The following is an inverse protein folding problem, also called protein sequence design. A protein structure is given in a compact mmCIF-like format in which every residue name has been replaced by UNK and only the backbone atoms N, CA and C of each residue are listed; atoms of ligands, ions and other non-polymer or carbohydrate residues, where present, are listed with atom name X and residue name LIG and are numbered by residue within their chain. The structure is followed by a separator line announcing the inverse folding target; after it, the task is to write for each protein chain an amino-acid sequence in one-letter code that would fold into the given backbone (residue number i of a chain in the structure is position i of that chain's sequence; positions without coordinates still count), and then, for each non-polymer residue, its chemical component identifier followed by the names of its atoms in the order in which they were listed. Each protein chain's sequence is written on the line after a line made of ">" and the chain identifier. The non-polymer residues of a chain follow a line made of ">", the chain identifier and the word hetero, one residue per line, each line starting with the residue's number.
data_IF_566674279919
#
_entry.id   IF_566674279919
#
_cell.length_a   1.000
_cell.length_b   1.000
_cell.length_c   1.000
_cell.angle_alpha   90.00
_cell.angle_beta   90.00
_cell.angle_gamma   90.00
#
_symmetry.space_group_name_H-M   'P 1'
#
loop_
_entity.id
_entity.type
_entity.pdbx_description
1 polymer ?
#
# COMPACT_ATOMS: atom_id res chain seq x y z
N UNK A 1 5.97 2.57 19.79
CA UNK A 1 4.76 1.99 20.41
C UNK A 1 4.45 1.16 19.11
N UNK A 2 4.35 -0.36 19.73
CA UNK A 2 4.94 -1.78 18.72
C UNK A 2 3.21 -1.78 18.95
N UNK A 3 2.81 -1.48 17.22
CA UNK A 3 1.18 -1.83 17.12
C UNK A 3 1.23 -3.43 16.55
N UNK A 4 0.91 -4.13 17.36
CA UNK A 4 0.37 -5.42 17.26
C UNK A 4 -0.68 -5.72 16.60
N UNK A 5 -0.30 -5.73 15.31
CA UNK A 5 -1.12 -6.44 13.63
C UNK A 5 -1.99 -7.79 14.91
N UNK A 6 -2.99 -7.54 14.18
CA UNK A 6 -3.83 -8.81 14.27
C UNK A 6 -3.61 -10.06 13.52
N UNK A 7 -2.75 -11.33 13.76
CA UNK A 7 -2.40 -11.67 12.78
C UNK A 7 -2.88 -13.56 12.92
N UNK A 8 -4.14 -13.09 13.23
CA UNK A 8 -5.01 -14.62 13.14
C UNK A 8 -5.34 -15.17 11.44
N UNK A 9 -5.48 -13.99 10.92
CA UNK A 9 -6.49 -14.17 9.26
C UNK A 9 -5.28 -14.41 8.53
N UNK A 10 -4.34 -13.97 8.41
CA UNK A 10 -2.88 -14.31 7.82
C UNK A 10 -2.82 -16.04 8.19
N UNK A 11 -2.33 -16.01 9.09
CA UNK A 11 -2.52 -17.47 9.18
C UNK A 11 -3.21 -18.33 8.32
N UNK A 12 -4.77 -17.96 8.18
CA UNK A 12 -5.98 -18.72 7.78
C UNK A 12 -6.12 -18.53 6.46
N UNK A 13 -5.61 -17.26 5.83
CA UNK A 13 -5.37 -16.96 4.58
C UNK A 13 -4.15 -17.93 3.86
N UNK A 14 -3.00 -18.10 4.77
CA UNK A 14 -2.20 -19.07 4.16
C UNK A 14 -2.31 -20.70 4.64
N UNK A 15 -2.92 -21.23 5.63
CA UNK A 15 -3.43 -22.06 5.61
C UNK A 15 -4.50 -22.98 4.85
N UNK A 16 -5.42 -21.78 4.30
CA UNK A 16 -5.97 -22.45 2.99
C UNK A 16 -5.61 -22.36 1.68
N UNK A 17 -4.25 -22.17 1.08
CA UNK A 17 -3.47 -22.04 0.22
C UNK A 17 -2.92 -23.63 0.33
N UNK A 18 -2.84 -23.98 1.68
CA UNK A 18 -2.43 -25.59 1.84
C UNK A 18 -3.32 -26.47 1.51
N UNK A 19 -4.33 -26.15 2.40
CA UNK A 19 -5.66 -27.10 1.97
C UNK A 19 -6.47 -27.28 0.78
N UNK A 20 -6.52 -26.46 -0.42
CA UNK A 20 -7.23 -26.84 -1.63
C UNK A 20 -8.66 -26.24 -1.57
N UNK A 21 -8.74 -25.32 -0.67
CA UNK A 21 -9.97 -24.66 -0.39
C UNK A 21 -10.02 -22.93 -1.11
N UNK A 22 -10.90 -22.79 -1.88
CA UNK A 22 -10.53 -21.34 -2.23
C UNK A 22 -10.51 -20.29 -1.38
N UNK A 23 -9.44 -19.36 -1.36
CA UNK A 23 -9.35 -18.16 -0.97
C UNK A 23 -10.39 -16.68 -1.23
N UNK A 24 -11.40 -17.52 -1.55
CA UNK A 24 -12.75 -16.39 -1.99
C UNK A 24 -13.26 -15.87 -0.75
N UNK A 25 -12.96 -14.61 -0.40
CA UNK A 25 -13.63 -14.22 0.83
C UNK A 25 -15.10 -13.32 0.21
N UNK A 26 -16.37 -14.00 0.29
CA UNK A 26 -17.02 -14.22 -1.26
C UNK A 26 -17.61 -12.44 -0.70
N UNK A 27 -17.58 -11.91 0.55
CA UNK A 27 -18.42 -10.98 0.94
C UNK A 27 -17.73 -10.25 2.47
N UNK A 28 -16.67 -10.74 2.79
CA UNK A 28 -15.69 -10.33 3.98
C UNK A 28 -15.42 -9.13 3.84
N UNK A 29 -14.75 -8.06 4.60
CA UNK A 29 -14.15 -7.24 5.56
C UNK A 29 -12.81 -7.76 5.44
N UNK A 30 -11.60 -7.15 4.74
CA UNK A 30 -10.12 -7.48 4.89
C UNK A 30 -9.90 -7.97 6.58
N UNK A 31 -9.39 -8.61 6.45
CA UNK A 31 -9.21 -9.02 8.37
C UNK A 31 -8.56 -7.62 8.83
N UNK A 32 -8.66 -7.12 10.39
CA UNK A 32 -7.96 -5.92 10.83
C UNK A 32 -6.74 -6.41 11.33
N UNK A 33 -5.48 -5.81 10.71
CA UNK A 33 -4.30 -5.78 10.77
C UNK A 33 -3.56 -6.90 9.63
N UNK A 34 -4.50 -7.03 8.80
CA UNK A 34 -3.61 -7.83 8.26
C UNK A 34 -3.24 -6.49 6.74
N UNK A 35 -1.80 -7.35 6.57
CA UNK A 35 -1.59 -6.52 5.23
C UNK A 35 -2.14 -6.00 4.12
N UNK A 36 -2.78 -7.40 3.70
CA UNK A 36 -4.13 -6.92 2.57
C UNK A 36 -4.85 -5.70 3.31
N UNK A 37 -5.23 -5.34 4.49
CA UNK A 37 -6.13 -5.01 4.99
C UNK A 37 -5.64 -3.00 4.74
N UNK A 38 -4.12 -2.99 5.36
CA UNK A 38 -3.44 -1.59 5.75
C UNK A 38 -3.68 -1.91 3.77
N UNK A 39 -2.49 -2.46 3.29
CA UNK A 39 -2.75 -1.77 1.54
C UNK A 39 -4.04 -1.39 1.07
N UNK A 40 -5.23 -2.31 1.74
CA UNK A 40 -6.40 -1.70 0.65
C UNK A 40 -6.81 -0.02 1.75
N UNK A 41 -6.89 0.19 3.31
CA UNK A 41 -6.62 1.22 3.56
C UNK A 41 -6.00 2.67 2.49
N UNK A 42 -4.75 2.42 2.46
CA UNK A 42 -3.70 3.02 1.30
C UNK A 42 -4.65 3.38 0.43
N UNK A 43 -4.93 2.45 -0.33
CA UNK A 43 -5.62 2.45 -1.81
C UNK A 43 -6.85 3.30 -1.61
N UNK A 44 -7.65 3.84 0.12
CA UNK A 44 -8.75 4.04 0.14
C UNK A 44 -8.86 5.88 0.39
N UNK A 45 -6.87 6.30 0.08
CA UNK A 45 -6.51 7.69 0.52
C UNK A 45 -7.11 8.30 -0.62
N UNK A 46 -7.41 7.79 -1.44
CA UNK A 46 -7.71 9.08 -2.73
C UNK A 46 -9.21 9.26 -2.87
N UNK A 47 -8.93 10.77 -2.15
CA UNK A 47 -10.98 11.25 -1.77
C UNK A 47 -10.95 11.77 -3.22
N UNK A 48 -9.82 12.81 -3.81
CA UNK A 48 -9.90 13.11 -4.94
C UNK A 48 -9.81 12.84 -6.70
N UNK A 49 -10.18 13.29 -7.19
CA UNK A 49 -10.44 12.71 -8.57
C UNK A 49 -8.87 13.28 -9.22
N UNK A 50 -9.29 12.23 -10.27
CA UNK A 50 -7.41 12.17 -10.58
C UNK A 50 -7.21 13.83 -11.54
N UNK A 51 -8.48 14.14 -12.16
CA UNK A 51 -7.95 15.82 -12.71
C UNK A 51 -8.48 16.92 -11.45
N UNK A 52 -8.44 16.69 -10.19
CA UNK A 52 -8.22 17.75 -8.85
C UNK A 52 -7.01 18.06 -8.76
N UNK A 53 -6.23 16.42 -8.48
CA UNK A 53 -4.98 16.05 -8.25
C UNK A 53 -3.79 16.61 -8.98
N UNK A 54 -4.54 16.20 -10.65
CA UNK A 54 -3.73 17.14 -11.77
C UNK A 54 -3.45 18.49 -11.74
N UNK A 55 -4.51 19.14 -11.45
CA UNK A 55 -4.95 20.56 -11.41
C UNK A 55 -4.07 21.34 -10.12
N UNK A 56 -4.31 20.56 -8.59
CA UNK A 56 -3.16 21.09 -8.04
C UNK A 56 -1.70 21.23 -8.24
N UNK A 57 -1.86 20.04 -8.53
CA UNK A 57 0.29 19.49 -9.17
C UNK A 57 -0.12 20.10 -10.50
N UNK A 58 -0.59 20.85 -11.03
CA UNK A 58 -0.01 21.94 -12.44
C UNK A 58 0.19 23.28 -11.50
N UNK A 59 -0.94 23.98 -10.53
CA UNK A 59 -1.08 24.86 -9.99
C UNK A 59 0.63 25.57 -8.60
N UNK A 60 1.40 24.27 -8.45
CA UNK A 60 2.49 23.77 -7.50
C UNK A 60 3.78 23.97 -8.09
N UNK A 61 3.69 22.92 -9.04
CA UNK A 61 4.97 22.13 -9.63
C UNK A 61 6.19 23.11 -9.21
N UNK A 62 6.18 24.03 -9.69
CA UNK A 62 7.22 25.09 -9.79
C UNK A 62 8.03 24.79 -8.33
N UNK A 63 7.29 24.91 -7.34
CA UNK A 63 7.41 25.51 -5.75
C UNK A 63 7.71 24.10 -4.78
N UNK A 64 6.98 23.14 -5.04
CA UNK A 64 6.66 22.08 -4.42
C UNK A 64 7.75 21.17 -5.05
N UNK A 65 8.48 19.89 -4.44
CA UNK A 65 9.73 19.27 -4.07
C UNK A 65 9.02 17.45 -3.56
N UNK A 66 9.30 16.22 -3.59
CA UNK A 66 9.28 15.62 -2.56
C UNK A 66 9.11 15.22 -1.05
N UNK A 67 10.13 16.34 -0.78
CA UNK A 67 10.68 16.36 0.11
C UNK A 67 9.59 16.96 1.18
N UNK A 68 9.28 18.59 0.47
CA UNK A 68 7.80 19.40 1.02
C UNK A 68 6.34 18.45 0.87
N UNK A 69 6.11 17.23 -0.11
CA UNK A 69 5.42 16.58 -0.06
C UNK A 69 5.11 15.48 1.04
N UNK A 70 6.43 14.83 0.94
CA UNK A 70 6.24 13.73 2.01
C UNK A 70 6.59 14.29 3.61
N UNK A 71 7.22 15.44 3.75
CA UNK A 71 7.34 15.22 4.95
C UNK A 71 6.79 16.66 5.52
N UNK A 72 6.29 17.22 5.50
CA UNK A 72 5.71 18.65 5.63
C UNK A 72 4.84 18.42 6.83
N UNK A 73 4.92 18.47 7.82
CA UNK A 73 4.00 18.45 9.06
C UNK A 73 3.31 19.90 9.64
N UNK A 74 3.66 20.74 8.61
CA UNK A 74 2.52 21.92 8.98
C UNK A 74 1.68 22.16 8.09
N UNK A 75 0.58 23.45 8.88
CA UNK A 75 -0.09 23.47 8.04
C UNK A 75 -0.78 24.95 6.63
N UNK A 76 0.78 25.14 6.66
CA UNK A 76 1.08 26.04 5.17
C UNK A 76 2.54 25.72 5.29
N UNK A 77 2.51 25.81 4.17
CA UNK A 77 4.21 25.84 3.12
C UNK A 77 4.40 27.27 2.35
N UNK A 78 5.73 27.94 2.92
CA UNK A 78 5.86 29.40 2.36
C UNK A 78 7.48 29.07 1.64
N UNK A 79 6.90 29.15 0.06
CA UNK A 79 8.42 29.56 -0.76
C UNK A 79 8.33 30.47 -1.38
N UNK A 80 9.52 31.36 -1.55
CA UNK A 80 9.49 32.29 -2.39
C UNK A 80 8.24 33.42 -2.85
N UNK A 81 7.47 33.84 -1.22
CA UNK A 81 6.33 34.46 -1.85
C UNK A 81 4.97 34.02 -2.26
N UNK A 82 5.00 32.14 -2.67
CA UNK A 82 3.96 31.49 -2.76
C UNK A 82 3.66 30.55 -1.72
N UNK A 83 2.14 30.94 -0.71
CA UNK A 83 1.88 30.16 -0.11
C UNK A 83 0.73 28.49 -0.78
N UNK A 84 1.49 27.66 -0.05
CA UNK A 84 0.79 26.43 -0.55
C UNK A 84 -0.06 25.66 0.42
N UNK A 85 -1.15 25.54 0.19
CA UNK A 85 -2.16 25.15 1.17
C UNK A 85 -1.72 24.07 1.94
N UNK A 86 -1.29 23.25 3.26
CA UNK A 86 -1.72 21.90 3.70
C UNK A 86 -2.52 21.18 2.95
N UNK A 87 -4.15 21.51 2.69
CA UNK A 87 -4.38 20.14 2.03
C UNK A 87 -4.45 20.56 0.76
N UNK A 88 -3.85 21.19 -0.06
CA UNK A 88 -3.22 20.58 -1.54
C UNK A 88 -1.84 19.59 -1.29
N UNK A 89 -1.20 20.04 -0.17
CA UNK A 89 -0.23 19.17 -0.11
C UNK A 89 -0.36 17.27 0.50
N UNK A 90 -1.67 17.69 1.19
CA UNK A 90 -2.12 16.72 1.93
C UNK A 90 -2.94 15.65 0.24
N UNK A 91 -3.75 16.44 -0.63
CA UNK A 91 -4.06 15.83 -1.45
C UNK A 91 -2.85 15.04 -2.62
N UNK A 92 -1.86 15.73 -2.68
CA UNK A 92 -0.64 15.06 -3.22
C UNK A 92 -0.27 14.08 -2.32
N UNK A 93 0.46 14.14 -1.37
CA UNK A 93 0.54 13.14 -0.70
C UNK A 93 0.02 11.67 -0.58
N UNK A 94 -1.70 11.90 -0.60
CA UNK A 94 -2.40 10.63 -0.31
C UNK A 94 -2.75 10.25 -2.05
N UNK A 95 -2.84 11.00 -2.83
CA UNK A 95 -2.61 10.65 -4.33
C UNK A 95 -1.46 9.66 -4.54
N UNK A 96 -0.37 10.07 -4.05
CA UNK A 96 0.98 9.45 -4.41
C UNK A 96 1.40 8.40 -3.45
N UNK A 97 0.98 8.22 -2.14
CA UNK A 97 0.66 6.97 -1.07
C UNK A 97 -0.55 5.92 -1.72
N UNK A 98 -1.40 6.20 -2.39
CA UNK A 98 -2.38 5.54 -2.86
C UNK A 98 -1.59 4.48 -4.50
N UNK A 99 -0.98 5.50 -5.02
CA UNK A 99 -0.19 4.55 -6.21
C UNK A 99 0.85 3.98 -5.96
N UNK A 100 1.48 4.14 -4.83
CA UNK A 100 2.59 3.20 -3.93
C UNK A 100 2.10 2.04 -3.72
N UNK A 101 0.85 2.26 -3.07
CA UNK A 101 0.44 1.06 -2.30
C UNK A 101 -0.55 -0.23 -3.55
N UNK A 102 -1.08 0.88 -4.60
CA UNK A 102 -1.81 0.61 -6.10
C UNK A 102 -0.37 -0.73 -6.57
N UNK A 103 0.93 -0.08 -6.66
CA UNK A 103 1.63 -0.90 -7.35
C UNK A 103 2.99 -1.47 -6.71
N UNK A 104 3.01 -1.65 -5.93
CA UNK A 104 3.44 -2.53 -4.45
C UNK A 104 3.09 -4.30 -4.57
N UNK A 105 4.11 -4.70 -4.46
CA UNK A 105 4.45 -6.36 -4.62
C UNK A 105 4.67 -7.05 -3.20
N UNK A 106 3.53 -7.98 -3.08
CA UNK A 106 3.57 -8.63 -1.69
C UNK A 106 4.22 -10.17 -1.85
N UNK A 107 5.27 -10.36 -1.13
CA UNK A 107 5.81 -11.88 -1.15
C UNK A 107 5.77 -12.22 -0.19
N UNK A 108 5.26 -13.72 -0.54
CA UNK A 108 5.19 -14.87 0.58
C UNK A 108 6.08 -16.01 0.41
N UNK A 109 6.96 -16.07 1.58
CA UNK A 109 8.31 -16.83 1.23
C UNK A 109 8.15 -17.98 2.70
N UNK A 110 8.29 -19.24 2.15
CA UNK A 110 7.67 -20.59 2.56
C UNK A 110 9.00 -21.12 2.73
N UNK A 111 9.37 -22.06 4.08
CA UNK A 111 10.70 -22.69 4.36
C UNK A 111 9.96 -23.91 4.64
N UNK A 112 9.95 -25.01 4.20
CA UNK A 112 9.80 -26.24 5.21
C UNK A 112 10.69 -26.61 6.24
N UNK A 113 10.18 -27.15 7.47
CA UNK A 113 10.80 -27.07 8.86
C UNK A 113 10.70 -28.45 9.84
N UNK A 114 11.80 -29.05 10.41
CA UNK A 114 11.08 -29.79 11.24
C UNK A 114 10.06 -29.12 12.69
N UNK A 115 9.48 -30.21 13.00
CA UNK A 115 8.27 -29.97 14.23
C UNK A 115 9.20 -28.88 15.30
N UNK A 116 10.47 -29.48 15.31
CA UNK A 116 11.21 -29.19 16.92
C UNK A 116 11.86 -27.84 16.47
N UNK A 117 12.21 -27.60 15.36
CA UNK A 117 12.81 -26.20 15.31
C UNK A 117 11.64 -24.65 14.87
N UNK A 118 10.40 -25.52 14.78
CA UNK A 118 9.01 -24.67 14.24
C UNK A 118 8.44 -24.19 16.37
N UNK A 119 9.29 -24.76 16.70
CA UNK A 119 8.85 -25.00 18.19
C UNK A 119 9.49 -23.21 18.78
N UNK A 120 10.57 -23.04 18.17
CA UNK A 120 11.05 -21.96 18.68
C UNK A 120 11.05 -20.72 17.66
N UNK A 121 10.05 -21.10 16.54
CA UNK A 121 9.30 -19.64 16.18
C UNK A 121 7.79 -19.19 16.72
N UNK A 122 8.04 -17.91 16.81
CA UNK A 122 6.69 -17.45 16.69
C UNK A 122 5.40 -18.52 16.58
N UNK A 123 4.21 -18.62 16.71
CA UNK A 123 3.18 -19.44 15.86
C UNK A 123 2.61 -18.58 15.53
N UNK A 124 2.00 -17.72 14.80
CA UNK A 124 1.74 -16.56 13.91
C UNK A 124 2.62 -17.16 12.17
N UNK A 125 3.81 -17.89 12.65
CA UNK A 125 4.63 -17.51 11.72
C UNK A 125 4.78 -18.75 11.02
N UNK A 126 4.14 -19.72 11.52
CA UNK A 126 4.20 -21.48 11.73
C UNK A 126 2.76 -22.15 10.50
N UNK A 127 2.29 -22.83 10.22
CA UNK A 127 2.10 -23.58 9.10
C UNK A 127 2.05 -24.67 9.42
N UNK A 128 1.44 -25.66 10.44
CA UNK A 128 1.10 -27.30 10.39
C UNK A 128 0.09 -27.96 9.81
N UNK A 129 0.59 -28.56 8.65
CA UNK A 129 -0.18 -29.62 8.20
C UNK A 129 0.16 -30.85 8.53
N UNK A 130 -0.75 -31.91 8.31
CA UNK A 130 -0.25 -33.10 8.61
C UNK A 130 0.47 -34.41 8.19
N UNK A 131 1.52 -33.61 7.43
CA UNK A 131 2.48 -34.20 6.98
C UNK A 131 3.69 -33.49 7.37
N UNK A 132 3.56 -31.86 7.10
CA UNK A 132 4.75 -30.71 6.77
C UNK A 132 4.28 -29.95 7.57
N UNK A 133 5.40 -29.30 8.38
CA UNK A 133 5.39 -27.78 9.15
C UNK A 133 6.28 -27.23 7.79
N UNK A 134 5.68 -25.98 8.02
CA UNK A 134 6.10 -24.54 7.40
C UNK A 134 6.60 -23.45 8.15
N UNK A 135 7.46 -22.84 8.26
CA UNK A 135 7.84 -21.38 8.54
C UNK A 135 7.44 -20.79 7.48
N UNK A 136 6.55 -19.38 7.39
CA UNK A 136 6.27 -18.45 6.59
C UNK A 136 6.73 -16.99 7.09
N UNK A 137 6.81 -16.18 6.15
CA UNK A 137 7.15 -14.64 6.21
C UNK A 137 6.41 -13.98 5.22
N UNK A 138 5.54 -12.80 5.55
CA UNK A 138 5.75 -11.76 4.72
C UNK A 138 6.17 -10.47 4.48
N UNK A 139 6.58 -10.13 3.10
CA UNK A 139 7.35 -9.25 2.98
C UNK A 139 6.12 -8.07 1.86
N UNK A 140 6.43 -6.68 1.95
CA UNK A 140 5.78 -5.81 1.02
C UNK A 140 7.61 -5.25 0.49
N UNK A 141 7.73 -5.47 -1.18
CA UNK A 141 8.73 -4.63 -2.01
C UNK A 141 7.86 -3.37 -2.55
N UNK A 142 8.48 -2.65 -3.52
CA UNK A 142 8.46 -1.29 -4.63
C UNK A 142 7.51 -0.31 -3.48
N UNK A 143 7.60 -0.21 -2.17
CA UNK A 143 7.68 0.90 -1.54
C UNK A 143 7.98 2.22 -1.19
N UNK A 144 8.97 2.25 -2.34
CA UNK A 144 9.28 3.67 -2.35
C UNK A 144 8.74 4.79 -2.82
N UNK A 145 8.70 5.99 -2.82
CA UNK A 145 8.08 6.80 -2.34
C UNK A 145 7.94 7.48 -4.30
N UNK A 146 6.75 7.59 -4.61
CA UNK A 146 6.52 8.02 -6.03
C UNK A 146 7.10 9.33 -6.15
N UNK A 147 7.58 9.63 -7.47
CA UNK A 147 8.04 11.08 -7.71
C UNK A 147 6.92 11.99 -8.06
N UNK A 148 6.37 12.98 -7.70
CA UNK A 148 5.63 14.06 -8.19
C UNK A 148 5.54 14.15 -9.60
N UNK A 149 6.43 13.99 -10.62
CA UNK A 149 6.30 14.28 -11.58
C UNK A 149 5.52 12.66 -12.52
N UNK A 150 5.42 11.55 -11.97
CA UNK A 150 3.51 10.69 -11.66
C UNK A 150 2.88 10.66 -12.41
N UNK A 151 2.46 12.14 -11.52
CA UNK A 151 1.03 12.55 -11.26
C UNK A 151 1.06 13.14 -12.85
N UNK A 152 1.67 14.02 -13.28
CA UNK A 152 1.84 14.11 -14.75
C UNK A 152 1.90 12.88 -16.12
N UNK A 153 2.45 11.99 -15.73
CA UNK A 153 2.47 10.61 -16.26
C UNK A 153 0.91 10.08 -16.57
N UNK A 154 0.48 10.42 -15.30
CA UNK A 154 -1.07 9.23 -15.29
C UNK A 154 -2.01 10.14 -15.89
N UNK A 155 -1.91 11.47 -16.00
CA UNK A 155 -2.64 12.13 -16.74
C UNK A 155 -2.84 11.83 -18.00
N UNK A 156 -1.19 12.30 -18.68
CA UNK A 156 -1.13 11.48 -19.86
C UNK A 156 -2.04 10.40 -20.41
N UNK A 157 -1.64 9.26 -19.70
CA UNK A 157 -2.27 8.11 -19.49
C UNK A 157 -3.73 7.85 -19.90
N UNK A 158 -4.10 8.66 -19.58
CA UNK A 158 -5.87 8.76 -18.89
C UNK A 158 -6.13 9.30 -20.22
N UNK A 159 -5.78 10.64 -20.72
CA UNK A 159 -6.10 10.93 -21.84
C UNK A 159 -5.71 10.25 -23.21
N UNK A 160 -4.50 9.84 -23.37
CA UNK A 160 -4.08 8.76 -24.33
C UNK A 160 -5.31 7.51 -23.96
N UNK A 161 -5.90 7.14 -23.60
CA UNK A 161 -6.52 5.73 -23.23
C UNK A 161 -7.90 6.29 -23.58
N UNK A 162 -8.14 7.50 -23.34
CA UNK A 162 -9.78 7.95 -23.47
C UNK A 162 -9.55 8.23 -24.91
N UNK A 163 -8.31 8.24 -25.93
CA UNK A 163 -8.49 8.72 -27.36
C UNK A 163 -8.37 7.50 -27.84
N UNK A 164 -8.11 6.30 -27.70
CA UNK A 164 -7.88 4.98 -28.04
C UNK A 164 -9.34 3.95 -28.09
N UNK A 165 -10.13 4.54 -27.03
CA UNK A 165 -11.52 4.06 -27.07
C UNK A 165 -12.30 4.46 -27.90
N UNK A 166 -12.34 5.93 -28.83
CA UNK A 166 -13.44 6.13 -29.91
C UNK A 166 -12.77 5.88 -31.01
#
# INVERSE_FOLDING_TARGET
>A
MQHSFTKNVIIHFVFFFFCFQFCDFPSGNLPDGSILGCLFRMQQLHSSSADDVYRIYSQHSTHLNEEIVYFSESCEYKSGGHSVDFGDILILRNYLLFTTARDCSVLLTFREVDPGEALKIPPEHVIRSKENTFVFNIGLTDLDPKPLNRIHKHQRRAIEGFRTSQ
#
